data_IF_978055542738
#
_entry.id   IF_978055542738
#
_cell.length_a   1.000
_cell.length_b   1.000
_cell.length_c   1.000
_cell.angle_alpha   90.00
_cell.angle_beta   90.00
_cell.angle_gamma   90.00
#
_symmetry.space_group_name_H-M   'P 1'
#
loop_
_entity.id
_entity.type
_entity.pdbx_description
1 polymer ?
#
# COMPACT_ATOMS: atom_id res chain seq x y z
N UNK A 1 23.24 -10.91 19.19
CA UNK A 1 22.49 -11.92 19.45
C UNK A 1 20.93 -11.59 19.61
N UNK A 2 20.29 -10.24 20.47
CA UNK A 2 19.13 -10.19 20.75
C UNK A 2 18.75 -9.03 19.38
N UNK A 3 19.94 -8.41 18.73
CA UNK A 3 19.30 -7.88 17.44
C UNK A 3 18.84 -8.78 16.33
N UNK A 4 19.31 -9.77 16.59
CA UNK A 4 19.23 -10.66 14.88
C UNK A 4 17.58 -11.12 15.01
N UNK A 5 17.22 -11.98 16.54
CA UNK A 5 16.15 -12.32 16.59
C UNK A 5 15.39 -11.44 16.83
N UNK A 6 15.05 -10.48 17.03
CA UNK A 6 14.19 -8.76 17.19
C UNK A 6 13.90 -9.25 15.98
N UNK A 7 15.05 -8.61 14.78
CA UNK A 7 15.40 -8.06 13.11
C UNK A 7 14.17 -9.53 12.71
N UNK A 8 14.33 -10.51 12.93
CA UNK A 8 13.53 -11.79 12.25
C UNK A 8 12.14 -12.37 12.75
N UNK A 9 12.04 -11.57 13.80
CA UNK A 9 10.48 -11.73 14.76
C UNK A 9 9.64 -10.49 13.77
N UNK A 10 10.30 -9.47 13.56
CA UNK A 10 9.42 -7.82 13.00
C UNK A 10 9.62 -8.41 10.89
N UNK A 11 10.66 -9.13 10.87
CA UNK A 11 10.01 -9.67 9.37
C UNK A 11 8.81 -10.51 8.94
N UNK A 12 8.70 -11.51 9.75
CA UNK A 12 8.17 -12.81 9.99
C UNK A 12 6.69 -11.72 10.48
N UNK A 13 6.28 -11.45 10.94
CA UNK A 13 5.26 -10.42 11.45
C UNK A 13 4.72 -9.28 10.49
N UNK A 14 5.93 -8.85 9.69
CA UNK A 14 5.46 -8.24 8.55
C UNK A 14 5.13 -9.02 7.18
N UNK A 15 5.57 -10.04 7.08
CA UNK A 15 4.75 -10.99 6.02
C UNK A 15 3.78 -11.54 6.41
N UNK A 16 3.28 -12.02 7.59
CA UNK A 16 2.23 -12.37 8.29
C UNK A 16 0.91 -11.20 8.12
N UNK A 17 0.82 -9.82 8.41
CA UNK A 17 0.32 -8.68 8.26
C UNK A 17 0.31 -8.39 6.53
N UNK A 18 0.95 -8.47 6.35
CA UNK A 18 0.98 -8.35 4.46
C UNK A 18 0.00 -9.50 3.86
N UNK A 19 0.34 -10.20 3.58
CA UNK A 19 -0.32 -11.69 3.65
C UNK A 19 -2.18 -11.35 3.45
N UNK A 20 -2.26 -11.37 5.44
CA UNK A 20 -3.72 -11.26 5.46
C UNK A 20 -4.64 -10.03 4.85
N UNK A 21 -3.46 -8.92 4.28
CA UNK A 21 -4.23 -7.28 4.49
C UNK A 21 -4.39 -7.83 2.33
N UNK A 22 -3.64 -8.42 2.17
CA UNK A 22 -3.25 -8.51 0.55
C UNK A 22 -4.03 -9.84 -0.28
N UNK A 23 -5.05 -10.94 0.46
CA UNK A 23 -5.15 -12.10 0.23
C UNK A 23 -6.02 -12.44 -1.03
N UNK A 24 -7.52 -11.41 -0.28
CA UNK A 24 -8.48 -11.30 -1.20
C UNK A 24 -7.87 -10.31 -2.45
N UNK A 25 -7.01 -9.96 -3.05
CA UNK A 25 -6.21 -9.08 -4.07
C UNK A 25 -5.48 -9.53 -5.25
N UNK A 26 -4.38 -10.73 -4.49
CA UNK A 26 -3.24 -11.54 -4.66
C UNK A 26 -4.13 -12.94 -4.68
N UNK A 27 -3.44 -13.35 -5.59
CA UNK A 27 -4.06 -14.87 -5.93
C UNK A 27 -2.94 -15.59 -5.09
N UNK A 28 -3.51 -16.45 -4.39
CA UNK A 28 -2.78 -17.23 -3.40
C UNK A 28 -1.34 -17.71 -3.72
N UNK A 29 -1.37 -18.45 -4.97
CA UNK A 29 -0.01 -18.48 -5.79
C UNK A 29 0.89 -17.59 -6.40
N UNK A 30 0.69 -16.38 -5.89
CA UNK A 30 1.33 -15.41 -6.41
C UNK A 30 2.19 -15.15 -4.71
N UNK A 31 1.97 -15.39 -3.79
CA UNK A 31 2.54 -15.09 -2.55
C UNK A 31 3.77 -16.35 -2.23
N UNK A 32 4.15 -16.87 -3.40
CA UNK A 32 5.36 -17.83 -3.12
C UNK A 32 6.66 -17.11 -2.32
N UNK A 33 7.25 -17.76 -1.48
CA UNK A 33 7.80 -16.89 -0.11
C UNK A 33 9.34 -17.64 -0.51
N UNK A 34 10.42 -17.47 -0.93
CA UNK A 34 11.79 -18.02 -0.95
C UNK A 34 12.64 -18.13 0.03
N UNK A 35 11.98 -17.40 1.12
CA UNK A 35 12.92 -17.44 2.35
C UNK A 35 13.81 -16.09 2.62
N UNK A 36 13.52 -15.39 1.70
CA UNK A 36 14.28 -13.92 1.33
C UNK A 36 13.27 -12.84 0.97
N UNK A 37 12.64 -13.47 -0.28
CA UNK A 37 11.71 -12.44 -1.02
C UNK A 37 10.52 -13.50 -1.53
N UNK A 38 9.20 -12.29 -1.98
CA UNK A 38 8.42 -13.37 -2.59
C UNK A 38 8.74 -13.54 -3.88
N UNK A 39 8.85 -14.64 -4.53
CA UNK A 39 9.09 -14.91 -5.85
C UNK A 39 8.61 -13.46 -7.52
N UNK A 40 7.28 -13.87 -6.89
CA UNK A 40 6.33 -12.88 -7.36
C UNK A 40 6.88 -11.39 -7.62
N UNK A 41 7.35 -10.93 -8.84
CA UNK A 41 8.10 -9.15 -8.56
C UNK A 41 7.31 -8.33 -8.31
N UNK A 42 6.07 -8.47 -8.69
CA UNK A 42 4.78 -7.71 -7.86
C UNK A 42 4.53 -7.78 -6.80
N UNK A 43 4.57 -9.01 -6.31
CA UNK A 43 4.15 -8.43 -4.89
C UNK A 43 5.45 -8.80 -4.23
N UNK A 44 6.31 -8.87 -4.55
CA UNK A 44 7.79 -8.46 -3.68
C UNK A 44 7.74 -6.61 -3.71
N UNK A 45 7.18 -6.08 -4.77
CA UNK A 45 7.27 -4.65 -4.45
C UNK A 45 5.93 -3.88 -3.82
N UNK A 46 5.14 -4.61 -3.62
CA UNK A 46 3.68 -4.66 -2.60
C UNK A 46 4.29 -4.48 -1.20
N UNK A 47 5.31 -5.35 -1.50
CA UNK A 47 5.43 -5.93 0.59
C UNK A 47 6.87 -5.04 0.74
N UNK A 48 7.63 -4.48 0.10
CA UNK A 48 8.48 -3.00 0.25
C UNK A 48 7.78 -1.97 0.32
N UNK A 49 6.59 -1.59 -0.22
CA UNK A 49 6.16 -0.69 -0.16
C UNK A 49 5.27 -0.25 1.24
N UNK A 50 4.77 -1.56 1.07
CA UNK A 50 3.55 -1.95 2.74
C UNK A 50 4.62 -1.97 3.89
N UNK A 51 6.11 -2.48 4.07
CA UNK A 51 6.82 -2.24 5.09
C UNK A 51 7.71 -1.25 5.02
N UNK A 52 7.73 -0.73 4.24
CA UNK A 52 8.35 0.82 3.83
C UNK A 52 6.96 2.38 4.93
N UNK A 53 5.78 2.07 4.48
CA UNK A 53 4.49 3.00 5.35
C UNK A 53 4.50 2.28 6.36
N UNK A 54 5.21 1.61 7.39
CA UNK A 54 4.68 0.94 8.42
C UNK A 54 5.69 1.91 9.37
N UNK A 55 7.21 2.51 9.05
CA UNK A 55 7.81 3.19 10.11
C UNK A 55 7.37 4.70 9.85
N UNK A 56 6.86 5.19 11.44
CA UNK A 56 6.48 6.69 11.29
C UNK A 56 7.66 7.32 11.68
N UNK A 57 9.16 6.89 11.87
CA UNK A 57 9.93 7.76 12.42
C UNK A 57 11.24 7.62 10.81
N UNK A 58 10.91 6.91 10.17
CA UNK A 58 11.55 6.58 8.83
C UNK A 58 11.26 7.17 8.04
N UNK A 59 12.63 8.54 7.37
CA UNK A 59 12.12 9.16 6.25
C UNK A 59 10.99 8.45 5.20
N UNK A 60 10.15 9.58 4.82
CA UNK A 60 9.56 9.46 4.20
C UNK A 60 10.26 8.75 3.02
N UNK A 61 10.33 7.51 2.32
CA UNK A 61 11.57 7.28 0.95
C UNK A 61 10.42 8.18 -0.55
N UNK A 62 11.06 9.12 -0.64
CA UNK A 62 10.28 9.52 -2.27
C UNK A 62 10.64 8.38 -2.80
N UNK A 63 10.00 7.24 -3.41
CA UNK A 63 9.82 6.30 -4.53
C UNK A 63 9.92 5.20 -3.68
N UNK A 64 9.16 5.04 -2.36
CA UNK A 64 8.51 3.51 -2.23
C UNK A 64 6.96 3.70 -1.40
N UNK A 65 6.37 4.69 -1.76
CA UNK A 65 4.92 4.82 -1.55
C UNK A 65 4.17 4.33 -2.41
N UNK A 66 3.11 3.94 -1.79
CA UNK A 66 1.79 3.51 -2.61
C UNK A 66 0.47 4.40 -2.97
N UNK A 67 0.67 4.99 -4.20
CA UNK A 67 -1.02 6.16 -4.23
C UNK A 67 -2.00 5.91 -4.61
N UNK A 68 -3.01 6.01 -4.26
CA UNK A 68 -4.36 5.88 -5.00
C UNK A 68 -4.71 7.05 -5.66
N UNK A 69 -5.58 6.87 -6.56
CA UNK A 69 -6.64 7.32 -7.08
C UNK A 69 -8.26 6.87 -6.73
N UNK A 70 -9.07 8.25 -6.59
CA UNK A 70 -10.21 7.40 -6.56
C UNK A 70 -10.85 7.02 -7.93
N UNK A 71 -11.60 6.14 -8.08
CA UNK A 71 -11.97 5.52 -8.98
C UNK A 71 -13.25 6.54 -9.22
N UNK A 72 -13.47 6.79 -10.71
CA UNK A 72 -14.75 7.64 -11.09
C UNK A 72 -16.28 7.56 -10.86
N UNK A 73 -15.82 5.35 -10.67
CA UNK A 73 -17.31 5.24 -10.31
C UNK A 73 -17.67 5.33 -8.79
N UNK A 74 -16.87 5.83 -8.07
CA UNK A 74 -17.08 5.50 -6.87
C UNK A 74 -18.01 6.74 -6.06
N UNK A 75 -18.67 6.18 -5.24
CA UNK A 75 -19.23 7.72 -4.48
C UNK A 75 -18.27 8.69 -3.96
N UNK A 76 -17.24 8.51 -3.61
CA UNK A 76 -16.35 9.69 -3.58
C UNK A 76 -15.74 10.38 -4.87
N UNK A 77 -16.08 10.27 -5.70
CA UNK A 77 -15.43 10.59 -6.97
C UNK A 77 -14.95 12.25 -7.16
N UNK A 78 -16.08 13.22 -6.57
CA UNK A 78 -15.88 14.67 -6.37
C UNK A 78 -14.83 15.32 -5.46
N UNK A 79 -14.26 13.76 -4.75
CA UNK A 79 -13.19 14.12 -3.89
C UNK A 79 -11.72 14.52 -4.60
N UNK A 80 -11.69 13.55 -5.46
CA UNK A 80 -10.61 13.65 -6.70
C UNK A 80 -10.30 15.18 -7.38
N UNK A 81 -11.61 15.83 -7.91
CA UNK A 81 -11.89 17.00 -8.27
C UNK A 81 -11.71 17.88 -7.26
N UNK A 82 -11.79 18.31 -5.73
CA UNK A 82 -11.33 18.83 -4.84
C UNK A 82 -9.91 18.96 -4.83
N UNK A 83 -8.98 17.39 -4.86
CA UNK A 83 -8.07 17.80 -4.49
C UNK A 83 -7.09 18.17 -5.63
N UNK A 84 -7.89 18.15 -6.90
CA UNK A 84 -6.66 18.40 -8.15
C UNK A 84 -6.84 19.79 -7.82
N UNK A 85 -8.35 20.66 -7.88
CA UNK A 85 -8.60 22.08 -7.36
C UNK A 85 -7.82 22.74 -6.26
N UNK A 86 -7.36 22.11 -5.22
CA UNK A 86 -7.02 22.53 -4.06
C UNK A 86 -5.39 22.68 -4.47
N UNK A 87 -5.05 22.21 -5.42
CA UNK A 87 -3.22 22.03 -5.56
C UNK A 87 -2.99 20.73 -4.94
N UNK A 88 -3.78 19.62 -4.43
CA UNK A 88 -2.85 18.90 -3.34
C UNK A 88 -2.74 17.48 -3.96
N UNK A 89 -1.27 16.75 -3.85
CA UNK A 89 -0.80 15.85 -4.53
C UNK A 89 -1.91 14.61 -5.24
N UNK A 90 -2.14 14.62 -6.46
CA UNK A 90 -2.93 13.29 -6.74
C UNK A 90 -2.34 12.58 -8.12
N UNK A 91 -2.25 11.68 -7.75
CA UNK A 91 -2.71 10.45 -7.68
C UNK A 91 -2.08 10.91 -5.75
N UNK A 92 -2.89 10.10 -4.59
CA UNK A 92 -2.26 10.51 -3.46
C UNK A 92 -1.72 9.17 -2.65
N UNK A 93 -0.72 9.90 -2.34
CA UNK A 93 0.02 8.52 -0.91
C UNK A 93 -1.09 8.04 0.02
N UNK A 94 -0.67 6.75 0.13
CA UNK A 94 -1.91 6.10 0.88
C UNK A 94 -0.97 5.26 2.11
N UNK A 95 -1.66 4.67 2.96
CA UNK A 95 -1.47 3.51 3.76
C UNK A 95 -2.23 2.68 3.77
N UNK A 96 -2.10 1.64 4.30
CA UNK A 96 -3.08 0.48 4.80
C UNK A 96 -3.67 0.25 6.39
N UNK A 97 -4.71 0.20 6.71
CA UNK A 97 -4.83 0.47 8.06
C UNK A 97 -6.55 -0.70 7.99
N UNK A 98 -6.00 -1.74 9.39
CA UNK A 98 -6.89 -2.65 9.27
C UNK A 98 -8.58 -1.65 9.53
N UNK A 99 -9.70 -1.85 9.08
CA UNK A 99 -11.23 -1.40 9.33
C UNK A 99 -12.00 -2.56 9.92
N UNK A 100 -12.83 -2.44 10.37
CA UNK A 100 -13.62 -3.38 10.66
C UNK A 100 -14.85 -3.15 9.54
N UNK A 101 -14.93 -2.43 8.75
CA UNK A 101 -16.03 -1.81 7.86
C UNK A 101 -15.34 -1.95 6.36
N UNK A 102 -14.31 -1.96 6.53
CA UNK A 102 -13.77 -2.77 5.06
C UNK A 102 -13.02 -1.21 3.98
N UNK A 103 -12.97 -0.36 5.53
CA UNK A 103 -12.21 1.22 4.98
C UNK A 103 -10.56 1.22 5.51
N UNK A 104 -10.09 0.49 4.27
CA UNK A 104 -8.54 0.25 4.59
C UNK A 104 -7.58 1.02 4.06
N UNK A 105 -7.72 1.80 3.17
CA UNK A 105 -7.12 2.42 2.45
C UNK A 105 -7.12 3.53 3.17
N UNK A 106 -6.13 4.35 3.92
CA UNK A 106 -6.06 5.28 4.58
C UNK A 106 -5.08 6.36 3.76
N UNK A 107 -5.59 7.94 3.35
CA UNK A 107 -4.57 8.99 2.15
C UNK A 107 -6.28 10.16 2.08
N UNK A 108 -5.35 11.22 1.16
CA UNK A 108 -6.66 11.73 0.41
C UNK A 108 -6.86 12.70 1.58
N UNK A 109 -8.12 13.67 0.99
CA UNK A 109 -9.01 14.46 1.75
C UNK A 109 -10.30 13.58 2.67
N UNK A 110 -10.61 12.38 1.95
CA UNK A 110 -11.91 11.80 2.78
C UNK A 110 -10.80 11.21 3.45
N UNK A 111 -9.88 10.78 3.86
CA UNK A 111 -8.75 10.45 4.46
C UNK A 111 -8.95 8.53 4.98
N UNK A 112 -10.48 7.74 4.52
CA UNK A 112 -10.19 6.87 4.63
C UNK A 112 -10.76 6.12 3.32
N UNK A 113 -10.84 4.98 2.50
CA UNK A 113 -11.04 4.69 1.24
C UNK A 113 -11.54 3.04 1.35
N UNK A 114 -12.56 2.40 0.79
CA UNK A 114 -12.36 0.75 0.75
C UNK A 114 -11.55 1.11 -0.51
N UNK A 115 -11.02 -0.56 -0.91
CA UNK A 115 -10.37 -1.17 -1.85
C UNK A 115 -10.86 -0.96 -3.17
N UNK A 116 -12.05 -1.33 -3.25
CA UNK A 116 -12.95 -0.98 -4.89
C UNK A 116 -13.24 0.87 -4.97
N UNK A 117 -13.10 1.39 -3.78
CA UNK A 117 -13.48 2.99 -4.29
C UNK A 117 -11.93 3.30 -5.42
N UNK A 118 -11.02 2.89 -4.93
CA UNK A 118 -9.91 3.18 -5.34
C UNK A 118 -8.74 2.35 -6.60
N UNK A 119 -8.34 3.33 -7.31
CA UNK A 119 -6.80 2.05 -8.32
C UNK A 119 -5.44 2.47 -7.23
N UNK A 120 -5.07 1.56 -6.99
CA UNK A 120 -3.61 1.67 -6.56
C UNK A 120 -2.47 1.69 -7.33
N UNK A 121 -1.54 2.55 -7.02
CA UNK A 121 -0.29 2.78 -7.82
C UNK A 121 0.92 2.63 -7.39
N UNK A 122 2.13 1.67 -7.66
CA UNK A 122 3.36 2.06 -7.34
C UNK A 122 4.04 3.45 -7.82
N UNK A 123 4.76 3.99 -7.42
CA UNK A 123 5.89 4.97 -8.20
C UNK A 123 7.37 4.22 -8.60
N UNK A 124 7.70 4.73 -9.87
CA UNK A 124 9.09 4.60 -9.57
C UNK A 124 9.76 5.46 -10.53
N UNK A 125 10.94 6.13 -10.15
CA UNK A 125 11.65 7.08 -10.84
C UNK A 125 10.34 8.23 -11.17
N UNK A 126 9.56 7.95 -10.73
CA UNK A 126 8.87 9.51 -10.95
C UNK A 126 7.66 8.92 -11.60
N UNK A 127 7.57 7.93 -12.25
CA UNK A 127 6.17 7.64 -12.96
C UNK A 127 5.29 6.31 -12.23
N UNK A 128 3.98 6.48 -12.18
CA UNK A 128 2.68 5.36 -11.75
C UNK A 128 2.71 4.43 -12.43
N UNK A 129 2.93 3.10 -12.04
CA UNK A 129 2.47 2.09 -12.12
C UNK A 129 1.19 1.27 -11.38
N UNK A 130 0.21 0.68 -12.27
CA UNK A 130 -1.19 0.10 -11.39
C UNK A 130 -0.65 -1.19 -10.90
N UNK A 131 -1.15 -0.97 -9.90
CA UNK A 131 -1.46 -3.07 -9.27
C UNK A 131 -2.54 -3.42 -9.90
N UNK A 132 -2.09 -4.50 -10.58
CA UNK A 132 -3.50 -5.36 -10.84
C UNK A 132 -3.60 -6.52 -10.31
#
# INVERSE_FOLDING_TARGET
>A
MHDDEKSLLEHQLNIAAFEEAMKEKISRQNFEYDGERYVHNTVQLIFKAFVAGQNPDGLRIIGQQLYAEINPSSKYASQAEEMIQKNHIYPFPICFVADPYGYVVRGGIGGWYRLDDVKLFFKVNGELHPIQ
#
